data_IF_236853381550
#
_entry.id   IF_236853381550
#
_cell.length_a   1.000
_cell.length_b   1.000
_cell.length_c   1.000
_cell.angle_alpha   90.00
_cell.angle_beta   90.00
_cell.angle_gamma   90.00
#
_symmetry.space_group_name_H-M   'P 1'
#
loop_
_entity.id
_entity.type
_entity.pdbx_description
1 polymer ?
#
# COMPACT_ATOMS: atom_id res chain seq x y z
N UNK A 1 24.80 -1.96 24.15
CA UNK A 1 23.48 -2.59 23.82
C UNK A 1 23.40 -3.01 22.38
N UNK A 2 23.09 -3.75 21.82
CA UNK A 2 22.46 -4.69 20.82
C UNK A 2 22.24 -3.98 19.82
N UNK A 3 23.00 -4.15 18.71
CA UNK A 3 22.19 -3.36 17.18
C UNK A 3 20.93 -4.19 17.21
N UNK A 4 19.79 -3.08 17.05
CA UNK A 4 18.97 -3.70 16.07
C UNK A 4 18.57 -4.26 15.13
N UNK A 5 18.41 -5.68 14.98
CA UNK A 5 18.36 -6.17 13.32
C UNK A 5 17.08 -5.29 13.10
N UNK A 6 17.25 -5.33 11.83
CA UNK A 6 15.60 -5.09 10.57
C UNK A 6 14.54 -5.70 11.22
N UNK A 7 14.89 -7.29 11.23
CA UNK A 7 14.12 -8.86 11.17
C UNK A 7 13.49 -8.48 12.64
N UNK A 8 14.00 -7.91 13.51
CA UNK A 8 13.05 -8.06 14.96
C UNK A 8 12.42 -6.37 14.94
N UNK A 9 11.92 -6.06 14.15
CA UNK A 9 11.29 -4.87 13.97
C UNK A 9 9.46 -5.40 13.60
N UNK A 10 8.80 -4.70 14.05
CA UNK A 10 7.69 -4.99 13.51
C UNK A 10 7.51 -3.71 12.25
N UNK A 11 6.51 -4.00 11.90
CA UNK A 11 5.99 -2.89 10.92
C UNK A 11 4.66 -2.86 10.30
N UNK A 12 3.89 -1.56 10.00
CA UNK A 12 2.40 -2.08 8.69
C UNK A 12 2.87 -1.14 7.92
N UNK A 13 1.59 -1.02 6.83
CA UNK A 13 1.50 -0.60 5.28
C UNK A 13 0.74 0.09 5.62
N UNK A 14 0.05 1.56 4.66
CA UNK A 14 -0.94 1.64 4.10
C UNK A 14 -0.48 1.68 3.04
N UNK A 15 -1.68 1.07 1.65
CA UNK A 15 -1.22 1.58 0.63
C UNK A 15 -2.55 1.60 -0.15
N UNK A 16 -2.53 2.99 -0.70
CA UNK A 16 -3.34 3.80 -1.37
C UNK A 16 -3.93 2.76 -3.41
N UNK A 17 -4.65 2.65 -3.39
CA UNK A 17 -5.21 2.40 -4.58
C UNK A 17 -6.86 2.77 -5.19
N UNK A 18 -6.90 2.38 -6.46
CA UNK A 18 -8.22 2.63 -7.14
C UNK A 18 -8.81 1.33 -7.85
N UNK A 19 -9.53 1.76 -8.54
CA UNK A 19 -10.47 0.52 -9.94
C UNK A 19 -11.01 -0.15 -8.86
N UNK A 20 -11.13 -0.47 -7.71
CA UNK A 20 -12.34 -1.55 -7.28
C UNK A 20 -12.29 -0.48 -5.66
N UNK A 21 -13.98 -1.40 -5.62
CA UNK A 21 -14.14 -0.71 -4.00
C UNK A 21 -13.40 -0.98 -3.31
N UNK A 22 -14.02 -0.24 -2.11
CA UNK A 22 -13.15 -0.84 -0.38
C UNK A 22 -13.83 -2.08 -0.47
N UNK A 23 -15.14 -2.52 -0.39
CA UNK A 23 -15.71 -3.72 -0.30
C UNK A 23 -15.39 -4.95 -1.09
N UNK A 24 -14.93 -4.54 -2.65
CA UNK A 24 -14.55 -5.11 -3.53
C UNK A 24 -12.87 -5.58 -2.96
N UNK A 25 -12.35 -5.16 -2.26
CA UNK A 25 -11.09 -5.49 -1.57
C UNK A 25 -11.12 -5.77 -0.46
N UNK A 26 -11.94 -5.66 0.00
CA UNK A 26 -12.32 -6.66 1.57
C UNK A 26 -12.75 -7.88 0.76
N UNK A 27 -13.30 -7.74 0.31
CA UNK A 27 -14.16 -9.05 -0.25
C UNK A 27 -13.04 -9.92 -0.74
N UNK A 28 -12.38 -9.39 -1.53
CA UNK A 28 -11.05 -10.10 -2.34
C UNK A 28 -10.15 -10.85 -1.04
N UNK A 29 -9.90 -10.17 -0.03
CA UNK A 29 -8.61 -10.35 0.64
C UNK A 29 -9.03 -11.39 1.98
N UNK A 30 -10.74 -11.19 1.90
CA UNK A 30 -11.82 -12.39 2.63
C UNK A 30 -11.14 -13.51 1.77
N UNK A 31 -11.33 -13.80 0.91
CA UNK A 31 -11.60 -14.80 0.03
C UNK A 31 -9.55 -15.75 0.09
N UNK A 32 -8.59 -14.74 -0.22
CA UNK A 32 -7.69 -15.11 -0.15
C UNK A 32 -7.53 -16.22 1.51
N UNK A 33 -7.89 -14.93 3.34
CA UNK A 33 -7.97 -15.75 4.32
C UNK A 33 -8.43 -17.04 4.41
N UNK A 34 -9.99 -17.17 3.41
CA UNK A 34 -11.13 -17.83 3.77
C UNK A 34 -11.89 -17.55 4.95
N UNK A 35 -11.97 -16.46 5.03
CA UNK A 35 -12.63 -15.63 6.12
C UNK A 35 -13.69 -14.63 5.76
N UNK A 36 -14.45 -13.61 6.48
CA UNK A 36 -15.52 -12.77 5.96
C UNK A 36 -14.93 -11.37 6.23
N UNK A 37 -15.58 -10.54 4.88
CA UNK A 37 -16.08 -8.98 4.79
C UNK A 37 -16.55 -8.01 5.91
N UNK A 38 -16.42 -7.61 7.00
CA UNK A 38 -16.97 -7.08 7.31
C UNK A 38 -17.38 -5.49 7.16
N UNK A 39 -18.64 -4.49 6.83
CA UNK A 39 -18.63 -3.58 6.95
C UNK A 39 -18.89 -3.02 8.09
N UNK A 40 -17.04 -2.78 9.00
CA UNK A 40 -17.45 -2.25 10.79
C UNK A 40 -18.52 -1.17 10.93
N UNK A 41 -18.43 -0.46 9.61
CA UNK A 41 -18.71 0.89 9.90
C UNK A 41 -18.19 1.84 11.78
N UNK A 42 -17.60 1.22 11.66
CA UNK A 42 -17.18 1.84 13.05
C UNK A 42 -16.23 3.51 13.20
N UNK A 43 -16.65 4.03 11.96
CA UNK A 43 -15.98 5.14 11.32
C UNK A 43 -16.88 6.05 10.11
N UNK A 44 -17.55 6.94 10.29
CA UNK A 44 -18.57 7.52 8.95
C UNK A 44 -17.30 8.41 8.10
N UNK A 45 -16.67 8.46 8.43
CA UNK A 45 -15.46 9.43 7.38
C UNK A 45 -14.63 8.54 6.65
N UNK A 46 -13.97 7.33 7.23
CA UNK A 46 -13.13 6.30 6.74
C UNK A 46 -13.99 5.41 6.26
N UNK A 47 -15.47 5.07 6.55
CA UNK A 47 -16.30 4.00 6.57
C UNK A 47 -15.61 2.85 6.47
N UNK A 48 -15.02 2.29 6.53
CA UNK A 48 -14.18 1.09 7.13
C UNK A 48 -14.72 -0.02 6.46
N UNK A 49 -14.05 -0.87 5.96
CA UNK A 49 -14.44 -2.18 5.74
C UNK A 49 -13.32 -3.27 6.46
N UNK A 50 -13.19 -3.87 6.93
CA UNK A 50 -13.01 -4.95 7.61
C UNK A 50 -12.34 -6.18 7.21
N UNK A 51 -11.08 -7.04 7.45
CA UNK A 51 -11.13 -8.63 6.74
C UNK A 51 -10.17 -8.77 8.60
N UNK A 52 -10.47 -10.23 9.16
CA UNK A 52 -9.55 -10.36 10.26
C UNK A 52 -9.64 -11.72 9.63
N UNK A 53 -7.77 -12.03 9.60
CA UNK A 53 -7.31 -13.14 8.98
C UNK A 53 -6.93 -14.43 9.95
N UNK A 54 -6.37 -15.52 9.82
CA UNK A 54 -6.65 -16.64 10.40
C UNK A 54 -5.67 -16.82 11.69
N UNK A 55 -4.77 -15.70 11.86
CA UNK A 55 -3.90 -15.46 13.28
C UNK A 55 -4.84 -14.01 14.02
N UNK A 56 -6.13 -13.59 13.64
CA UNK A 56 -6.79 -12.73 14.31
C UNK A 56 -6.16 -11.50 14.28
N UNK A 57 -5.33 -11.19 13.31
CA UNK A 57 -5.08 -9.44 12.37
C UNK A 57 -6.12 -8.93 11.49
N UNK A 58 -6.50 -7.87 12.05
CA UNK A 58 -7.36 -6.79 11.31
C UNK A 58 -6.75 -6.23 10.16
N UNK A 59 -7.31 -6.62 8.68
CA UNK A 59 -6.96 -5.67 7.65
C UNK A 59 -7.84 -4.68 7.70
N UNK A 60 -7.53 -3.61 7.08
CA UNK A 60 -8.54 -2.59 7.15
C UNK A 60 -9.10 -1.54 5.59
N UNK A 61 -9.85 -1.73 4.95
CA UNK A 61 -10.36 -0.92 4.16
C UNK A 61 -10.91 0.26 4.48
N UNK A 62 -10.11 1.97 3.96
CA UNK A 62 -10.53 3.21 4.35
C UNK A 62 -10.46 3.62 2.77
N UNK A 63 -11.45 4.57 3.20
CA UNK A 63 -11.80 6.03 2.23
C UNK A 63 -10.46 6.73 2.62
N UNK A 64 -9.80 7.07 1.55
CA UNK A 64 -8.73 8.50 1.85
C UNK A 64 -9.40 10.03 0.51
N UNK A 65 -9.63 10.60 0.81
CA UNK A 65 -9.82 11.88 0.03
C UNK A 65 -9.05 12.24 -0.83
N UNK A 66 -7.43 12.01 -0.64
CA UNK A 66 -6.46 12.57 -1.74
C UNK A 66 -6.41 11.75 -2.97
N UNK A 67 -7.09 10.26 -2.98
CA UNK A 67 -7.31 9.59 -3.78
C UNK A 67 -7.84 10.06 -5.09
N UNK A 68 -7.60 9.93 -6.75
CA UNK A 68 -8.34 10.17 -7.40
C UNK A 68 -9.00 9.00 -8.04
N UNK A 69 -10.21 8.58 -7.94
CA UNK A 69 -11.06 7.52 -7.87
C UNK A 69 -10.93 7.17 -9.31
N UNK A 70 -10.98 5.84 -10.17
CA UNK A 70 -10.97 5.31 -11.54
C UNK A 70 -11.41 4.17 -11.13
N UNK A 71 -11.84 3.49 -12.05
CA UNK A 71 -12.96 2.51 -12.16
C UNK A 71 -12.50 1.74 -14.05
N UNK A 72 -12.37 0.78 -14.08
CA UNK A 72 -12.41 0.13 -15.63
C UNK A 72 -13.35 -0.09 -16.31
N UNK A 73 -13.46 0.88 -17.60
CA UNK A 73 -14.40 0.18 -18.61
C UNK A 73 -13.78 -0.32 -20.07
N UNK A 74 -14.24 -1.29 -19.60
CA UNK A 74 -13.30 -2.16 -21.23
C UNK A 74 -11.50 -1.95 -20.84
N UNK A 75 -11.01 -1.51 -22.01
CA UNK A 75 -9.67 -1.64 -21.69
C UNK A 75 -9.06 -0.39 -20.95
N UNK A 76 -9.81 0.86 -21.12
CA UNK A 76 -9.36 2.08 -20.31
C UNK A 76 -9.86 2.32 -18.72
N UNK A 77 -8.83 2.81 -18.21
CA UNK A 77 -9.02 3.31 -16.89
C UNK A 77 -9.52 4.86 -17.03
N UNK A 78 -10.75 4.74 -16.60
CA UNK A 78 -11.35 5.87 -16.26
C UNK A 78 -11.97 6.89 -15.43
N UNK A 79 -11.53 7.86 -14.78
CA UNK A 79 -12.51 8.68 -13.98
C UNK A 79 -13.38 8.54 -13.04
N UNK A 80 -13.75 8.32 -11.81
CA UNK A 80 -14.95 8.16 -11.28
C UNK A 80 -15.22 9.05 -10.23
N UNK A 81 -15.93 9.58 -10.26
CA UNK A 81 -16.24 10.36 -8.57
C UNK A 81 -16.55 10.18 -7.30
N UNK A 82 -16.76 8.60 -7.45
CA UNK A 82 -17.36 8.04 -6.24
C UNK A 82 -16.56 7.58 -5.18
N UNK A 83 -16.89 8.01 -3.81
CA UNK A 83 -16.10 7.69 -3.12
C UNK A 83 -15.54 6.50 -2.58
N UNK A 84 -16.23 5.61 -2.92
CA UNK A 84 -16.13 3.80 -2.52
C UNK A 84 -14.54 3.40 -3.44
N UNK A 85 -13.97 4.06 -4.73
CA UNK A 85 -13.15 3.54 -5.28
C UNK A 85 -12.12 4.13 -4.90
N UNK A 86 -11.92 5.20 -3.54
CA UNK A 86 -10.89 5.65 -3.12
C UNK A 86 -10.55 4.59 -2.21
N UNK A 87 -9.64 4.08 -1.86
CA UNK A 87 -9.29 2.81 -1.08
C UNK A 87 -7.75 3.14 -0.49
N UNK A 88 -7.57 3.28 0.72
CA UNK A 88 -6.22 2.58 1.42
C UNK A 88 -6.66 1.77 1.83
N UNK A 89 -5.41 0.41 1.86
CA UNK A 89 -5.57 -0.45 2.65
C UNK A 89 -4.81 -0.43 3.74
N UNK A 90 -4.83 -0.60 4.91
CA UNK A 90 -3.94 -0.36 6.11
C UNK A 90 -3.77 -1.80 6.65
N UNK A 91 -2.39 -2.43 6.54
CA UNK A 91 -1.85 -3.65 7.50
C UNK A 91 -2.18 -3.39 8.70
N UNK A 92 -2.43 -4.49 9.23
CA UNK A 92 -2.39 -4.83 11.01
C UNK A 92 -0.80 -4.58 11.29
N UNK A 93 -0.40 -4.51 12.17
CA UNK A 93 1.25 -4.60 12.97
C UNK A 93 1.00 -6.31 12.34
N UNK A 94 2.44 -5.77 11.87
CA UNK A 94 2.52 -7.39 11.11
C UNK A 94 4.48 -7.53 11.34
N UNK A 95 5.05 -8.79 11.85
CA UNK A 95 6.10 -9.49 11.73
C UNK A 95 7.31 -9.19 10.70
N UNK A 96 8.08 -9.19 10.28
CA UNK A 96 9.14 -9.56 8.69
C UNK A 96 9.17 -10.48 8.24
N UNK A 97 9.12 -11.50 9.39
CA UNK A 97 8.34 -13.34 8.28
C UNK A 97 6.97 -12.98 7.63
N UNK A 98 6.40 -12.15 8.09
CA UNK A 98 4.94 -11.68 7.42
C UNK A 98 5.47 -10.84 6.25
N UNK A 99 6.19 -10.83 6.10
CA UNK A 99 6.41 -10.03 4.59
C UNK A 99 5.67 -10.27 3.26
N UNK A 100 5.94 -12.34 3.18
CA UNK A 100 5.21 -12.60 2.01
C UNK A 100 4.13 -12.61 2.35
N UNK A 101 3.23 -12.65 3.41
CA UNK A 101 1.65 -12.47 3.52
C UNK A 101 1.01 -11.31 3.04
N UNK A 102 1.98 -9.90 3.52
CA UNK A 102 1.88 -8.67 2.60
C UNK A 102 1.64 -8.73 0.93
N UNK A 103 2.60 -9.27 0.54
CA UNK A 103 2.75 -9.49 -0.47
C UNK A 103 1.69 -10.07 -1.16
N UNK A 104 1.17 -10.91 -0.63
CA UNK A 104 0.20 -12.11 -1.22
C UNK A 104 -1.19 -11.38 -0.89
N UNK A 105 -1.22 -10.40 0.01
CA UNK A 105 -3.06 -9.31 -0.49
C UNK A 105 -2.29 -8.47 -1.71
N UNK A 106 -1.04 -7.95 -1.55
CA UNK A 106 -1.34 -6.97 -2.59
C UNK A 106 -1.47 -7.20 -3.96
N UNK A 107 -0.91 -8.49 -4.14
CA UNK A 107 -1.20 -9.31 -5.53
C UNK A 107 -2.57 -9.60 -5.12
N UNK A 108 -3.59 -10.26 -4.42
CA UNK A 108 -4.72 -10.43 -4.78
C UNK A 108 -5.71 -9.02 -4.99
N UNK A 109 -5.27 -8.29 -4.30
CA UNK A 109 -6.01 -6.77 -4.76
C UNK A 109 -5.62 -6.81 -6.00
N UNK A 110 -4.33 -6.49 -6.29
CA UNK A 110 -4.33 -6.21 -8.03
C UNK A 110 -4.73 -7.38 -9.31
N UNK A 111 -5.12 -8.52 -8.64
CA UNK A 111 -5.61 -9.25 -9.17
C UNK A 111 -7.10 -9.17 -9.56
N UNK A 112 -7.41 -8.18 -8.29
CA UNK A 112 -8.99 -8.36 -8.12
C UNK A 112 -9.38 -6.91 -9.01
N UNK A 113 -8.59 -6.16 -9.90
CA UNK A 113 -8.42 -4.85 -10.31
C UNK A 113 -8.04 -4.02 -9.96
N UNK A 114 -7.32 -4.12 -8.64
CA UNK A 114 -6.92 -2.64 -8.15
C UNK A 114 -5.81 -2.04 -8.91
N UNK A 115 -5.70 -0.41 -9.53
CA UNK A 115 -4.69 -0.05 -9.78
C UNK A 115 -4.28 1.03 -9.35
N UNK A 116 -3.13 1.53 -9.20
CA UNK A 116 -2.46 3.06 -8.98
C UNK A 116 -2.69 4.17 -9.97
N UNK A 117 -2.39 5.57 -9.82
CA UNK A 117 -2.31 6.44 -10.70
C UNK A 117 -1.35 7.48 -10.12
N UNK A 118 -1.23 8.76 -9.91
CA UNK A 118 -0.28 9.47 -9.53
C UNK A 118 -0.65 10.32 -8.26
N UNK A 119 -1.96 10.27 -7.80
CA UNK A 119 -2.29 10.52 -6.06
C UNK A 119 -1.99 9.61 -5.30
N UNK A 120 -2.03 7.96 -5.93
CA UNK A 120 -1.88 6.92 -4.67
C UNK A 120 -0.43 6.93 -3.99
N UNK A 121 -0.27 7.05 -2.69
CA UNK A 121 0.93 6.55 -2.15
C UNK A 121 1.38 5.40 -1.41
N UNK A 122 2.60 5.07 -1.02
CA UNK A 122 2.49 4.06 0.64
C UNK A 122 3.03 4.74 1.69
N UNK A 123 2.87 4.33 2.61
CA UNK A 123 3.32 4.53 4.02
C UNK A 123 3.85 3.16 4.62
N UNK A 124 5.03 3.09 5.14
CA UNK A 124 6.08 2.57 6.10
C UNK A 124 5.77 2.61 7.43
N UNK A 125 5.00 1.90 8.92
CA UNK A 125 5.23 2.19 10.08
C UNK A 125 6.24 1.40 10.37
N UNK A 126 7.32 1.84 10.90
CA UNK A 126 7.92 1.05 11.62
C UNK A 126 8.31 1.20 13.29
N UNK A 127 7.79 0.22 13.86
CA UNK A 127 7.70 0.24 15.41
C UNK A 127 9.02 0.66 16.15
N UNK A 128 8.77 1.63 16.46
CA UNK A 128 10.09 2.97 17.54
C UNK A 128 10.38 2.32 18.82
N UNK A 129 9.17 1.42 19.46
CA UNK A 129 9.33 0.70 20.94
C UNK A 129 10.91 0.05 21.43
N UNK A 130 11.66 -0.37 20.50
CA UNK A 130 13.34 -0.93 20.41
C UNK A 130 13.79 0.12 20.62
N UNK A 131 13.71 1.18 19.93
CA UNK A 131 14.79 2.53 19.39
C UNK A 131 15.30 3.32 20.76
N UNK A 132 16.07 3.55 20.52
CA UNK A 132 17.13 4.68 21.31
C UNK A 132 17.32 6.02 20.73
N UNK A 133 17.09 7.25 20.83
CA UNK A 133 17.54 8.30 20.31
C UNK A 133 18.57 8.59 19.29
N UNK A 134 19.54 7.52 19.69
CA UNK A 134 21.12 7.66 19.25
C UNK A 134 20.73 6.85 17.86
N UNK A 135 20.02 5.57 18.21
CA UNK A 135 19.20 4.63 16.78
C UNK A 135 18.97 5.15 15.91
N UNK A 136 17.30 6.31 16.00
CA UNK A 136 16.98 6.95 15.27
C UNK A 136 17.75 8.35 14.59
N UNK A 137 18.74 8.71 15.31
CA UNK A 137 19.30 9.22 14.70
C UNK A 137 20.54 8.95 13.81
N UNK A 138 20.79 7.68 13.67
CA UNK A 138 21.56 6.61 12.85
C UNK A 138 20.71 6.22 11.44
N UNK A 139 19.50 5.92 11.70
CA UNK A 139 18.51 5.79 10.76
C UNK A 139 18.65 6.55 9.71
N UNK A 140 17.84 7.82 10.37
CA UNK A 140 17.98 9.21 9.83
C UNK A 140 19.27 9.68 8.79
N UNK A 141 20.41 9.42 9.51
CA UNK A 141 21.58 10.09 8.80
C UNK A 141 22.09 8.88 7.51
N UNK A 142 21.58 7.42 7.34
CA UNK A 142 21.91 6.65 6.89
C UNK A 142 20.87 7.05 5.32
N UNK A 143 19.66 7.20 6.18
CA UNK A 143 18.73 7.93 4.99
C UNK A 143 19.26 8.66 3.87
N UNK A 144 19.52 9.74 5.12
CA UNK A 144 19.99 10.90 3.99
C UNK A 144 21.29 10.86 3.16
N UNK A 145 21.82 9.84 4.07
CA UNK A 145 23.15 9.90 3.05
C UNK A 145 23.28 8.41 2.20
N UNK A 146 22.46 7.75 1.95
CA UNK A 146 22.03 7.02 0.93
C UNK A 146 20.82 7.11 -0.04
N UNK A 147 20.44 7.92 0.13
CA UNK A 147 18.59 8.38 -0.52
C UNK A 147 19.31 7.61 -1.82
N UNK A 148 20.39 8.71 -2.76
CA UNK A 148 20.68 8.38 -4.03
C UNK A 148 20.28 6.97 -4.31
N UNK A 149 20.96 5.72 -3.73
CA UNK A 149 21.38 4.41 -3.72
C UNK A 149 19.51 3.34 -3.14
N UNK A 150 19.34 4.13 -2.25
CA UNK A 150 18.21 3.66 -2.01
C UNK A 150 17.34 3.67 -3.17
N UNK A 151 17.02 5.10 -3.70
CA UNK A 151 16.18 5.16 -4.81
C UNK A 151 16.42 4.49 -6.18
N UNK A 152 17.64 4.19 -6.60
CA UNK A 152 18.41 3.41 -7.47
C UNK A 152 17.57 2.29 -7.29
N UNK A 153 18.23 1.22 -6.07
CA UNK A 153 17.57 0.10 -5.61
C UNK A 153 15.89 -0.49 -6.10
N UNK A 154 15.40 0.95 -6.08
CA UNK A 154 13.83 0.56 -6.21
C UNK A 154 13.57 0.47 -8.36
N UNK A 155 14.48 0.90 -8.83
CA UNK A 155 14.39 0.92 -10.29
C UNK A 155 13.44 1.99 -10.26
N UNK A 156 13.39 3.12 -9.81
CA UNK A 156 12.51 4.29 -10.19
C UNK A 156 13.45 5.44 -10.85
N UNK A 157 13.11 6.17 -11.87
CA UNK A 157 13.84 7.14 -12.43
C UNK A 157 13.06 8.89 -11.78
N UNK A 158 14.19 9.73 -11.35
CA UNK A 158 13.64 10.66 -11.09
C UNK A 158 13.09 11.45 -12.07
N UNK A 159 11.59 12.62 -12.32
CA UNK A 159 11.67 13.12 -13.13
C UNK A 159 12.00 14.70 -12.89
N UNK A 160 12.09 15.38 -13.50
CA UNK A 160 12.10 16.55 -13.20
C UNK A 160 11.33 17.23 -12.32
N UNK A 161 11.17 17.34 -11.08
CA UNK A 161 10.14 18.13 -10.11
C UNK A 161 10.38 17.17 -8.84
N UNK A 162 11.08 15.91 -9.43
CA UNK A 162 11.84 14.60 -7.89
C UNK A 162 10.80 13.88 -7.66
N UNK A 163 9.65 13.46 -8.63
CA UNK A 163 8.76 12.30 -8.52
C UNK A 163 9.59 10.87 -8.96
N UNK A 164 9.68 10.16 -8.45
CA UNK A 164 10.14 8.85 -8.93
C UNK A 164 8.84 8.35 -9.63
N UNK A 165 9.39 7.37 -10.68
CA UNK A 165 8.48 6.84 -11.64
C UNK A 165 8.77 5.50 -11.49
N UNK A 166 8.54 4.49 -12.09
CA UNK A 166 9.01 3.32 -12.33
C UNK A 166 9.80 3.07 -13.59
N UNK A 167 11.03 2.45 -13.66
CA UNK A 167 11.78 2.50 -14.83
C UNK A 167 11.04 1.65 -16.02
N UNK A 168 10.28 2.00 -17.14
CA UNK A 168 9.84 1.28 -18.06
C UNK A 168 8.64 1.72 -18.37
N UNK A 169 7.89 2.60 -17.17
CA UNK A 169 6.69 3.09 -17.47
C UNK A 169 6.02 4.08 -18.37
N UNK A 170 6.62 3.96 -19.71
CA UNK A 170 6.72 5.16 -20.56
C UNK A 170 6.17 4.28 -22.16
N UNK A 171 4.68 4.65 -22.56
CA UNK A 171 4.41 4.55 -23.99
C UNK A 171 4.00 3.27 -24.22
N UNK A 172 2.65 2.56 -24.21
CA UNK A 172 1.78 2.16 -25.24
C UNK A 172 0.98 2.81 -25.37
N UNK A 173 1.47 4.15 -26.04
CA UNK A 173 0.00 4.63 -26.45
C UNK A 173 0.42 4.49 -28.31
N UNK A 174 -0.30 4.06 -28.84
CA UNK A 174 -0.07 4.03 -30.46
C UNK A 174 0.98 3.23 -30.82
N UNK A 175 0.71 1.73 -32.08
CA UNK A 175 0.76 1.64 -32.90
C UNK A 175 0.21 0.72 -33.29
N UNK A 176 -0.83 0.30 -33.55
CA UNK A 176 -1.20 -1.10 -34.31
C UNK A 176 -1.12 -0.75 -35.77
N UNK A 177 -0.86 -2.21 -36.30
CA UNK A 177 -0.75 -2.46 -37.58
C UNK A 177 -2.14 -1.91 -38.37
#
# INVERSE_FOLDING_TARGET
MPSIDLKDQYFGCEIEMTGLTRQQAAEAVASLFGTNAVHSRSSRTYDPWEVTDNEGKTWRFVYDSSIHGSHRNGRQQVPIGDGDYKVEMNSPKLEYSEMGKLQEVVRTLRHAGAVVNGSCGMHVHVDASKHTPQSLKNALSIMYSKEDILVQSLKCKREPGGTLVPEGAGTHAGENP
#
